data_IF_156716876933
#
_entry.id   IF_156716876933
#
_cell.length_a   1.000
_cell.length_b   1.000
_cell.length_c   1.000
_cell.angle_alpha   90.00
_cell.angle_beta   90.00
_cell.angle_gamma   90.00
#
_symmetry.space_group_name_H-M   'P 1'
#
loop_
_entity.id
_entity.type
_entity.pdbx_description
1 polymer ?
#
# COMPACT_ATOMS: atom_id res chain seq x y z
N UNK A 1 -11.75 -56.50 -33.69
CA UNK A 1 -11.37 -56.03 -33.05
C UNK A 1 -10.95 -56.22 -31.21
N UNK A 2 -9.78 -56.52 -30.81
CA UNK A 2 -9.86 -56.84 -29.47
C UNK A 2 -10.04 -55.72 -28.52
N UNK A 3 -11.16 -56.11 -27.89
CA UNK A 3 -11.65 -55.28 -26.35
C UNK A 3 -10.39 -55.62 -25.24
N UNK A 4 -9.91 -54.17 -25.42
CA UNK A 4 -8.43 -54.34 -24.45
C UNK A 4 -9.21 -53.66 -23.03
N UNK A 5 -8.93 -54.29 -22.02
CA UNK A 5 -9.33 -54.18 -20.80
C UNK A 5 -8.57 -53.43 -19.64
N UNK A 6 -8.33 -52.32 -18.86
CA UNK A 6 -8.21 -51.48 -18.53
C UNK A 6 -7.66 -52.34 -16.97
N UNK A 7 -7.52 -53.20 -16.80
CA UNK A 7 -7.33 -53.74 -15.15
C UNK A 7 -6.09 -54.04 -15.44
N UNK A 8 -5.67 -54.18 -16.54
CA UNK A 8 -3.71 -54.43 -16.90
C UNK A 8 -2.94 -53.15 -16.65
N UNK A 9 -2.93 -52.47 -16.74
CA UNK A 9 -1.75 -50.96 -16.92
C UNK A 9 -1.40 -50.93 -15.27
N UNK A 10 -0.05 -51.02 -15.21
CA UNK A 10 0.73 -51.20 -14.32
C UNK A 10 0.45 -49.54 -13.29
N UNK A 11 0.54 -49.11 -12.16
CA UNK A 11 -0.02 -48.04 -11.23
C UNK A 11 1.37 -46.87 -11.49
N UNK A 12 0.77 -45.84 -12.26
CA UNK A 12 1.72 -44.60 -12.84
C UNK A 12 2.85 -44.29 -11.51
N UNK A 13 4.25 -43.85 -12.22
CA UNK A 13 5.35 -43.94 -11.07
C UNK A 13 5.90 -42.12 -11.77
N UNK A 14 5.84 -41.35 -10.98
CA UNK A 14 6.41 -39.94 -10.91
C UNK A 14 7.62 -39.88 -12.52
N UNK A 15 8.14 -40.34 -12.83
CA UNK A 15 9.09 -40.55 -13.96
C UNK A 15 9.12 -41.49 -15.01
N UNK A 16 8.17 -41.83 -14.70
CA UNK A 16 7.49 -43.05 -16.05
C UNK A 16 6.98 -41.81 -17.58
N UNK A 17 7.57 -42.15 -18.69
CA UNK A 17 7.48 -41.49 -19.92
C UNK A 17 6.00 -42.31 -20.66
N UNK A 18 5.50 -42.81 -19.28
CA UNK A 18 3.72 -43.93 -20.43
C UNK A 18 3.06 -43.00 -19.94
N UNK A 19 2.82 -43.11 -21.91
CA UNK A 19 2.04 -41.88 -22.57
C UNK A 19 0.93 -42.87 -22.15
N UNK A 20 -0.21 -42.37 -22.06
CA UNK A 20 -1.77 -42.47 -21.55
C UNK A 20 -2.43 -42.38 -22.32
N UNK A 21 -2.55 -43.42 -23.46
CA UNK A 21 -3.27 -43.81 -24.53
C UNK A 21 -4.65 -43.22 -24.63
N UNK A 22 -5.60 -43.14 -23.41
CA UNK A 22 -7.03 -43.29 -23.39
C UNK A 22 -7.03 -41.74 -23.16
N UNK A 23 -5.98 -40.72 -22.99
CA UNK A 23 -5.78 -39.47 -23.36
C UNK A 23 -6.01 -38.96 -24.66
N UNK A 24 -5.75 -39.87 -25.31
CA UNK A 24 -5.79 -39.47 -27.01
C UNK A 24 -7.32 -40.42 -27.12
N UNK A 25 -8.23 -40.56 -26.37
CA UNK A 25 -9.39 -41.06 -27.24
C UNK A 25 -10.46 -40.05 -27.80
N UNK A 26 -10.96 -39.41 -28.52
CA UNK A 26 -11.90 -38.87 -28.93
C UNK A 26 -13.00 -38.17 -27.76
N UNK A 27 -12.83 -37.20 -27.03
CA UNK A 27 -13.81 -36.33 -25.73
C UNK A 27 -15.21 -36.90 -26.14
N UNK A 28 -15.67 -37.79 -24.93
CA UNK A 28 -17.12 -38.01 -24.59
C UNK A 28 -17.87 -36.30 -25.07
N UNK A 29 -19.06 -36.91 -25.07
CA UNK A 29 -19.61 -35.38 -25.16
C UNK A 29 -20.07 -34.70 -23.56
N UNK A 30 -20.01 -35.37 -22.58
CA UNK A 30 -20.42 -34.93 -21.46
C UNK A 30 -18.78 -34.27 -20.83
N UNK A 31 -17.88 -34.73 -21.69
CA UNK A 31 -16.16 -33.62 -21.59
C UNK A 31 -16.26 -32.52 -22.35
N UNK A 32 -16.31 -32.51 -23.52
CA UNK A 32 -17.13 -31.30 -24.34
C UNK A 32 -17.83 -30.42 -23.77
N UNK A 33 -18.86 -30.83 -23.32
CA UNK A 33 -19.94 -30.48 -21.95
C UNK A 33 -19.64 -29.15 -21.13
N UNK A 34 -18.23 -30.15 -20.44
CA UNK A 34 -17.46 -29.41 -19.52
C UNK A 34 -16.71 -28.35 -19.44
N UNK A 35 -15.59 -28.45 -21.41
CA UNK A 35 -14.79 -27.61 -21.46
C UNK A 35 -15.87 -26.19 -22.41
N UNK A 36 -17.13 -26.32 -22.82
CA UNK A 36 -17.89 -25.36 -23.00
C UNK A 36 -18.85 -25.24 -21.71
N UNK A 37 -18.70 -25.43 -20.36
CA UNK A 37 -18.77 -24.30 -19.66
C UNK A 37 -17.87 -23.45 -19.41
N UNK A 38 -18.05 -22.35 -20.32
CA UNK A 38 -17.83 -20.64 -20.45
C UNK A 38 -18.10 -20.27 -18.73
N UNK A 39 -16.77 -20.20 -18.27
CA UNK A 39 -16.57 -19.47 -17.56
C UNK A 39 -17.36 -18.13 -17.39
N UNK A 40 -18.31 -17.72 -16.36
CA UNK A 40 -18.88 -16.51 -16.60
C UNK A 40 -18.08 -15.30 -16.62
N UNK A 41 -17.91 -14.66 -18.00
CA UNK A 41 -17.16 -13.81 -18.39
C UNK A 41 -17.16 -12.57 -17.40
N UNK A 42 -16.43 -12.43 -15.63
CA UNK A 42 -16.26 -11.86 -14.79
C UNK A 42 -15.35 -10.99 -15.18
N UNK A 43 -15.69 -9.45 -14.50
CA UNK A 43 -14.80 -8.14 -15.67
C UNK A 43 -13.46 -8.48 -14.75
N UNK A 44 -12.60 -7.83 -15.50
CA UNK A 44 -11.35 -8.13 -14.95
C UNK A 44 -11.02 -7.17 -13.26
N UNK A 45 -11.62 -6.09 -13.62
CA UNK A 45 -11.57 -5.50 -12.62
C UNK A 45 -11.87 -6.30 -10.94
N UNK A 46 -13.31 -6.86 -11.22
CA UNK A 46 -14.32 -7.42 -10.51
C UNK A 46 -13.21 -8.76 -9.98
N UNK A 47 -12.96 -9.27 -10.68
CA UNK A 47 -11.67 -10.47 -10.10
C UNK A 47 -10.63 -10.19 -9.42
N UNK A 48 -10.13 -9.55 -10.14
CA UNK A 48 -9.18 -8.26 -9.04
C UNK A 48 -9.39 -7.98 -7.62
N UNK A 49 -10.42 -7.26 -7.57
CA UNK A 49 -11.05 -6.90 -6.46
C UNK A 49 -11.18 -8.15 -5.59
N UNK A 50 -12.02 -8.83 -6.13
CA UNK A 50 -11.89 -10.23 -5.20
C UNK A 50 -10.91 -11.22 -4.67
N UNK A 51 -9.61 -11.26 -5.25
CA UNK A 51 -8.71 -11.39 -4.92
C UNK A 51 -7.96 -10.82 -4.10
N UNK A 52 -7.82 -9.12 -4.07
CA UNK A 52 -7.63 -8.49 -3.18
C UNK A 52 -7.73 -8.72 -1.98
N UNK A 53 -8.96 -8.89 -1.43
CA UNK A 53 -9.80 -8.87 -0.34
C UNK A 53 -10.02 -10.18 0.08
N UNK A 54 -9.14 -11.21 -0.61
CA UNK A 54 -9.37 -12.63 -0.07
C UNK A 54 -8.39 -13.04 0.15
N UNK A 55 -7.00 -11.90 0.29
CA UNK A 55 -5.86 -12.38 0.80
C UNK A 55 -5.73 -11.32 2.02
N UNK A 56 -5.22 -12.37 3.11
CA UNK A 56 -5.35 -11.27 4.47
C UNK A 56 -4.49 -10.60 4.61
N UNK A 57 -3.06 -10.71 4.05
CA UNK A 57 -2.16 -10.03 4.16
C UNK A 57 -2.02 -8.47 3.81
N UNK A 58 -2.97 -8.41 2.46
CA UNK A 58 -3.48 -7.41 1.67
C UNK A 58 -4.51 -6.50 2.01
N UNK A 59 -5.55 -7.21 2.95
CA UNK A 59 -6.43 -6.72 3.94
C UNK A 59 -5.72 -5.79 5.03
N UNK A 60 -4.83 -6.74 5.47
CA UNK A 60 -4.39 -5.92 6.77
C UNK A 60 -3.32 -4.32 6.38
N UNK A 61 -2.77 -4.85 5.00
CA UNK A 61 -1.79 -3.71 4.90
C UNK A 61 -2.94 -2.18 4.23
N UNK A 62 -3.84 -3.01 3.65
CA UNK A 62 -5.38 -1.57 3.77
C UNK A 62 -5.37 -1.48 4.59
N UNK A 63 -5.73 -1.85 5.82
CA UNK A 63 -6.43 -1.21 7.12
C UNK A 63 -5.53 -0.58 7.59
N UNK A 64 -4.39 -0.93 7.86
CA UNK A 64 -2.88 -0.28 8.36
C UNK A 64 -3.04 1.42 7.47
N UNK A 65 -3.43 1.60 6.25
CA UNK A 65 -3.12 2.20 5.45
C UNK A 65 -4.41 3.31 5.45
N UNK A 66 -5.31 2.64 6.14
CA UNK A 66 -6.63 3.28 6.49
C UNK A 66 -6.55 3.90 7.38
N UNK A 67 -6.42 3.23 8.38
CA UNK A 67 -5.45 3.90 9.75
C UNK A 67 -4.71 4.90 9.80
N UNK A 68 -3.75 4.65 9.21
CA UNK A 68 -2.77 6.17 9.22
C UNK A 68 -3.68 7.21 8.26
N UNK A 69 -4.03 7.28 7.15
CA UNK A 69 -5.08 8.39 6.95
C UNK A 69 -5.85 9.10 7.14
N UNK A 70 -6.75 8.29 8.07
CA UNK A 70 -7.66 8.80 9.31
C UNK A 70 -7.18 9.34 10.46
N UNK A 71 -5.65 8.94 10.91
CA UNK A 71 -4.79 9.38 11.92
C UNK A 71 -4.10 11.03 11.19
N UNK A 72 -4.06 11.07 10.14
CA UNK A 72 -2.97 12.10 9.35
C UNK A 72 -4.64 13.61 9.35
N UNK A 73 -5.64 12.70 9.21
CA UNK A 73 -7.00 13.68 8.83
C UNK A 73 -7.42 13.98 10.11
N UNK A 74 -7.37 13.15 11.21
CA UNK A 74 -8.43 13.61 12.54
C UNK A 74 -7.73 14.65 13.70
N UNK A 75 -5.72 14.04 13.37
CA UNK A 75 -5.28 14.52 14.83
C UNK A 75 -5.24 15.90 15.08
N UNK A 76 -4.86 16.77 13.54
CA UNK A 76 -4.63 18.03 13.72
C UNK A 76 -6.19 18.81 14.41
N UNK A 77 -7.36 18.30 14.06
CA UNK A 77 -8.50 18.82 14.40
C UNK A 77 -8.66 18.10 16.25
N UNK A 78 -7.87 17.63 16.87
CA UNK A 78 -8.60 16.57 18.28
C UNK A 78 -7.29 17.09 19.21
N UNK A 79 -6.11 17.03 18.48
CA UNK A 79 -5.07 17.28 19.15
C UNK A 79 -4.63 19.70 19.83
N UNK A 80 -4.52 19.55 21.15
CA UNK A 80 -4.44 20.61 21.11
C UNK A 80 -3.56 21.78 20.92
N UNK A 81 -2.16 21.03 20.73
CA UNK A 81 -0.95 21.98 20.16
C UNK A 81 -0.96 22.27 18.95
N UNK A 82 -0.30 23.55 18.30
CA UNK A 82 0.13 23.76 16.88
C UNK A 82 1.35 23.80 16.19
N UNK A 83 1.49 23.59 15.22
CA UNK A 83 2.92 23.03 14.33
C UNK A 83 3.94 23.86 14.79
N UNK A 84 3.40 25.19 14.91
CA UNK A 84 5.08 26.08 14.87
C UNK A 84 4.83 26.44 16.73
N UNK A 85 4.11 26.03 17.52
CA UNK A 85 3.50 27.04 18.94
C UNK A 85 4.91 26.45 20.01
N UNK A 86 5.14 27.25 20.92
CA UNK A 86 5.91 27.03 21.31
C UNK A 86 5.28 26.77 22.79
N UNK A 87 5.56 25.41 23.85
CA UNK A 87 5.03 25.19 24.98
C UNK A 87 5.35 26.81 25.67
N UNK A 88 4.38 26.95 26.40
CA UNK A 88 3.76 28.30 27.44
C UNK A 88 3.14 27.77 28.28
N UNK A 89 3.76 27.77 29.83
CA UNK A 89 3.18 27.94 31.20
C UNK A 89 2.61 28.73 31.60
N UNK A 90 1.31 29.01 31.96
CA UNK A 90 1.51 30.45 32.55
C UNK A 90 1.68 31.87 31.73
N UNK A 91 1.76 31.89 30.84
CA UNK A 91 2.17 32.77 29.64
C UNK A 91 3.31 33.12 29.46
N UNK A 92 4.40 32.39 30.12
CA UNK A 92 6.09 32.21 29.76
C UNK A 92 6.25 30.62 28.87
N UNK A 93 7.55 31.11 28.08
CA UNK A 93 7.99 30.12 27.19
C UNK A 93 8.36 29.19 28.50
N UNK A 94 8.32 28.06 28.28
CA UNK A 94 8.88 26.94 29.24
C UNK A 94 10.51 26.27 28.71
N UNK A 95 11.28 26.75 29.21
CA UNK A 95 12.44 26.52 28.95
C UNK A 95 12.92 24.77 29.45
N UNK A 96 12.24 24.69 30.56
CA UNK A 96 12.24 23.06 31.16
C UNK A 96 11.85 22.05 29.96
N UNK A 97 10.75 22.53 29.41
CA UNK A 97 10.14 21.42 27.78
C UNK A 97 11.16 21.37 27.04
N UNK A 98 12.44 20.94 27.17
CA UNK A 98 13.62 21.12 26.18
C UNK A 98 13.88 19.75 26.44
N UNK A 99 13.71 18.45 24.77
CA UNK A 99 14.08 17.50 25.01
C UNK A 99 13.32 16.50 26.07
N UNK A 100 12.13 16.78 26.01
CA UNK A 100 11.80 15.54 26.97
C UNK A 100 10.84 14.70 26.32
N UNK A 101 11.49 13.30 27.27
CA UNK A 101 10.85 11.95 26.24
C UNK A 101 9.35 11.88 26.22
N UNK A 102 9.28 10.56 25.54
CA UNK A 102 7.51 10.64 25.13
C UNK A 102 6.59 10.48 26.37
N UNK A 103 5.71 11.59 26.46
CA UNK A 103 4.91 11.70 27.75
C UNK A 103 5.54 11.78 28.99
N UNK A 104 6.49 12.82 29.25
CA UNK A 104 7.11 13.49 30.28
C UNK A 104 6.43 15.13 29.74
N UNK A 105 6.43 15.65 31.39
CA UNK A 105 5.95 16.92 31.38
C UNK A 105 7.09 17.40 31.73
N UNK A 106 7.47 18.62 31.51
CA UNK A 106 8.32 19.58 32.46
C UNK A 106 8.18 19.88 33.75
N UNK A 107 9.36 20.41 34.36
CA UNK A 107 8.84 20.35 35.55
C UNK A 107 7.65 22.08 36.09
N UNK A 108 8.20 22.87 34.95
CA UNK A 108 6.87 24.12 35.14
C UNK A 108 5.04 23.53 34.44
N UNK A 109 5.00 22.85 33.72
CA UNK A 109 3.99 21.75 33.46
C UNK A 109 3.78 21.09 34.68
N UNK A 110 4.30 20.63 35.28
CA UNK A 110 4.05 19.61 36.55
C UNK A 110 3.56 20.86 37.74
N UNK A 111 4.49 21.76 37.82
CA UNK A 111 3.49 22.76 38.79
C UNK A 111 2.31 23.40 38.29
N UNK A 112 1.80 23.93 37.48
CA UNK A 112 0.75 24.02 36.44
C UNK A 112 -0.41 22.83 37.14
N UNK A 113 -0.06 21.63 36.38
CA UNK A 113 -1.08 20.72 36.85
C UNK A 113 -1.09 20.56 38.19
N UNK A 114 -0.19 20.92 39.60
CA UNK A 114 -0.26 21.21 40.74
C UNK A 114 -1.89 21.84 40.53
N UNK A 115 -1.30 23.00 40.53
CA UNK A 115 -2.13 24.16 40.46
C UNK A 115 -3.47 24.37 39.48
N UNK A 116 -4.17 22.91 39.46
CA UNK A 116 -5.27 22.31 39.18
C UNK A 116 -5.66 22.62 37.16
N UNK A 117 -4.44 23.06 36.59
CA UNK A 117 -4.54 23.35 34.58
C UNK A 117 -4.00 21.98 34.26
N UNK A 118 -5.21 21.52 33.27
CA UNK A 118 -5.27 19.99 33.15
C UNK A 118 -4.27 20.10 31.02
N UNK A 119 -3.06 19.89 31.26
CA UNK A 119 -2.18 19.73 29.88
C UNK A 119 -2.33 18.34 29.20
N UNK A 120 -2.20 18.56 28.29
CA UNK A 120 -2.29 17.26 27.14
C UNK A 120 -0.93 16.64 27.55
N UNK A 121 -0.55 15.10 27.66
CA UNK A 121 0.65 14.62 27.66
C UNK A 121 1.37 15.05 26.04
N UNK A 122 2.85 14.84 26.25
CA UNK A 122 3.52 15.15 24.96
C UNK A 122 3.76 13.32 24.22
N UNK A 123 3.33 13.41 23.43
CA UNK A 123 2.96 11.72 23.26
C UNK A 123 4.79 11.67 22.64
N UNK A 124 5.07 12.35 21.62
CA UNK A 124 6.57 11.88 21.28
C UNK A 124 7.25 12.97 22.03
N UNK A 125 7.41 13.37 23.52
CA UNK A 125 7.55 14.91 23.68
C UNK A 125 7.90 16.01 23.03
N UNK A 126 9.25 16.45 23.23
CA UNK A 126 9.62 17.91 22.93
C UNK A 126 10.62 17.83 22.43
N UNK A 127 10.93 18.90 20.87
CA UNK A 127 12.22 19.80 20.05
C UNK A 127 13.22 20.96 21.17
N UNK A 128 14.30 21.11 21.11
CA UNK A 128 14.95 21.32 21.20
C UNK A 128 14.31 22.93 22.02
N UNK A 129 13.85 23.30 20.93
CA UNK A 129 12.78 24.63 21.18
C UNK A 129 11.63 24.48 22.03
N UNK A 130 11.18 23.40 22.65
CA UNK A 130 9.97 23.39 23.49
C UNK A 130 8.84 23.27 22.59
N UNK A 131 8.90 22.15 21.51
CA UNK A 131 7.50 22.29 20.71
C UNK A 131 7.45 20.81 20.38
N UNK A 132 6.00 20.58 20.53
CA UNK A 132 5.81 19.54 20.27
C UNK A 132 6.04 18.13 19.12
N UNK A 133 6.45 17.46 19.60
CA UNK A 133 6.96 16.66 18.07
C UNK A 133 5.94 16.00 17.34
N UNK A 134 4.70 14.98 18.06
CA UNK A 134 3.98 14.15 17.32
C UNK A 134 3.34 15.03 16.90
N UNK A 135 2.79 16.45 16.96
CA UNK A 135 1.74 17.08 15.92
C UNK A 135 3.18 17.58 14.45
N UNK A 136 4.60 17.65 14.78
CA UNK A 136 4.97 17.82 13.30
C UNK A 136 5.22 16.85 12.47
N UNK A 137 5.45 15.51 13.07
CA UNK A 137 5.53 14.56 12.75
C UNK A 137 4.00 14.11 12.25
N UNK A 138 3.07 14.12 12.36
CA UNK A 138 1.72 14.00 11.98
C UNK A 138 1.09 15.39 10.66
N UNK A 139 1.72 16.76 10.84
CA UNK A 139 2.04 17.53 9.81
C UNK A 139 2.95 17.61 8.85
N UNK A 140 4.02 16.79 8.88
CA UNK A 140 5.01 16.15 7.96
C UNK A 140 4.13 15.35 7.03
N UNK A 141 3.83 14.55 7.57
CA UNK A 141 3.42 13.13 6.76
C UNK A 141 2.03 13.91 6.01
N UNK A 142 1.15 14.44 6.58
CA UNK A 142 0.31 15.49 5.86
C UNK A 142 0.47 15.56 4.73
N UNK A 143 1.84 16.42 4.66
CA UNK A 143 2.37 17.14 3.69
C UNK A 143 3.33 16.10 2.25
N UNK A 144 3.85 15.35 3.48
CA UNK A 144 4.51 14.03 2.42
C UNK A 144 3.55 13.35 1.55
N UNK A 145 2.06 12.73 1.92
CA UNK A 145 1.15 12.40 1.61
C UNK A 145 1.14 12.75 0.16
N UNK A 146 0.66 14.69 0.39
CA UNK A 146 -0.14 15.30 -0.48
C UNK A 146 1.01 14.97 -1.95
N UNK A 147 2.44 15.51 -1.50
CA UNK A 147 3.33 15.60 -2.32
C UNK A 147 3.81 14.01 -3.15
N UNK A 148 3.26 13.11 -2.88
CA UNK A 148 3.42 11.69 -3.05
C UNK A 148 2.30 11.35 -4.11
N UNK A 149 1.21 11.83 -4.05
CA UNK A 149 0.09 12.19 -4.52
C UNK A 149 -0.41 13.19 -6.08
N UNK A 150 0.60 13.96 -5.76
CA UNK A 150 0.84 14.67 -7.09
C UNK A 150 1.74 14.17 -7.73
N UNK A 151 3.27 14.05 -7.16
CA UNK A 151 3.99 13.27 -8.05
C UNK A 151 3.41 12.39 -8.75
N UNK A 152 3.06 11.45 -8.16
CA UNK A 152 2.39 10.08 -8.99
C UNK A 152 1.38 10.28 -10.07
N UNK A 153 0.34 11.62 -9.99
CA UNK A 153 -0.36 11.60 -10.97
C UNK A 153 0.75 12.54 -12.52
N UNK A 154 1.48 13.42 -11.70
CA UNK A 154 2.08 13.38 -12.86
C UNK A 154 3.11 13.03 -13.26
N UNK A 155 3.48 11.59 -12.56
CA UNK A 155 4.12 10.38 -13.70
C UNK A 155 3.38 9.99 -14.59
N UNK A 156 2.30 9.69 -13.87
CA UNK A 156 1.32 9.08 -14.60
C UNK A 156 1.13 9.79 -16.14
N UNK A 157 0.33 11.21 -16.15
CA UNK A 157 0.31 11.57 -17.84
C UNK A 157 1.68 11.50 -18.10
N UNK A 158 2.57 11.93 -17.69
CA UNK A 158 3.76 12.12 -18.61
C UNK A 158 4.33 10.67 -18.97
N UNK A 159 4.50 10.02 -18.12
CA UNK A 159 4.12 8.12 -18.62
C UNK A 159 3.32 7.79 -19.72
N UNK A 160 1.95 8.38 -19.65
CA UNK A 160 0.93 7.52 -20.72
C UNK A 160 1.12 8.71 -22.19
N UNK A 161 1.57 9.79 -21.91
CA UNK A 161 1.62 10.41 -22.83
C UNK A 161 3.00 9.89 -23.50
N UNK A 162 4.27 9.65 -23.23
CA UNK A 162 5.46 9.27 -23.41
C UNK A 162 5.35 7.59 -24.70
N UNK A 163 4.59 6.89 -23.49
CA UNK A 163 4.35 5.81 -24.14
C UNK A 163 3.29 5.72 -24.95
N UNK A 164 2.31 6.66 -25.02
CA UNK A 164 0.91 6.23 -25.92
C UNK A 164 1.98 7.14 -27.20
N UNK A 165 2.35 7.79 -27.48
CA UNK A 165 3.53 8.39 -28.50
C UNK A 165 4.44 7.04 -29.51
N UNK A 166 4.58 6.76 -28.58
CA UNK A 166 5.45 5.55 -28.77
C UNK A 166 5.55 4.49 -29.20
N UNK A 167 4.00 4.02 -29.00
CA UNK A 167 2.84 2.78 -29.53
C UNK A 167 2.20 3.43 -30.56
N UNK A 168 2.12 4.68 -30.68
CA UNK A 168 1.15 5.06 -31.79
C UNK A 168 2.11 5.14 -33.15
N UNK A 169 3.34 6.04 -32.73
CA UNK A 169 4.21 5.88 -34.25
C UNK A 169 5.31 4.59 -34.48
N UNK A 170 5.30 3.97 -33.25
CA UNK A 170 5.89 2.60 -33.46
C UNK A 170 7.58 2.54 -34.40
N UNK A 171 8.23 1.56 -34.48
CA UNK A 171 9.79 1.74 -35.71
C UNK A 171 10.43 1.93 -34.72
N UNK A 172 11.26 2.97 -35.86
CA UNK A 172 12.60 3.58 -34.95
C UNK A 172 12.14 4.66 -34.09
N UNK A 173 10.98 5.48 -34.26
CA UNK A 173 10.58 6.46 -33.16
C UNK A 173 10.72 5.77 -31.68
N UNK A 174 10.15 4.71 -31.67
CA UNK A 174 10.00 3.73 -30.25
C UNK A 174 11.28 3.01 -29.73
N UNK A 175 11.70 2.62 -30.85
CA UNK A 175 13.71 2.41 -30.42
C UNK A 175 14.13 3.26 -29.49
N UNK A 176 14.09 4.85 -30.56
CA UNK A 176 14.95 5.68 -29.66
C UNK A 176 14.71 5.90 -28.55
N UNK A 177 12.55 6.45 -28.25
CA UNK A 177 12.13 6.64 -27.17
C UNK A 177 12.18 5.30 -26.24
N UNK A 178 12.55 3.94 -26.37
CA UNK A 178 12.79 3.63 -25.30
C UNK A 178 14.51 3.11 -24.58
N UNK A 179 14.91 3.83 -25.94
CA UNK A 179 16.53 3.68 -25.43
C UNK A 179 16.83 4.82 -24.67
N UNK A 180 16.18 6.03 -24.69
CA UNK A 180 16.51 7.11 -23.65
C UNK A 180 15.76 7.09 -22.42
N UNK A 181 14.47 5.84 -22.57
CA UNK A 181 14.41 5.51 -21.17
C UNK A 181 15.08 4.61 -20.40
N UNK A 182 15.89 3.59 -20.93
CA UNK A 182 16.61 2.59 -20.50
C UNK A 182 17.99 3.44 -19.87
N UNK A 183 18.45 4.82 -20.15
CA UNK A 183 19.50 5.42 -20.15
C UNK A 183 19.13 6.01 -18.94
N UNK A 184 17.97 6.78 -18.52
CA UNK A 184 17.29 7.19 -17.27
C UNK A 184 17.08 6.12 -16.26
N UNK A 185 16.88 4.87 -16.19
CA UNK A 185 16.92 3.78 -15.72
C UNK A 185 17.75 3.07 -15.28
N UNK A 186 19.07 3.30 -15.71
CA UNK A 186 20.46 3.01 -15.88
C UNK A 186 21.43 3.30 -14.90
#
# INVERSE_FOLDING_TARGET
>A
MREFKEDQLPKKSLLSLQIDLNKFSPATDEEKQQHETMRESTTFFRDGMRKLFKNPLAVASLIVLAVLLVIIAVVPSVYPYSYSQMIEVNGKRDKTAKNLAPFEYSENELKAIEEGQEIFPHIFGTDELCRDYFIRVVYGARVSLLVGLFASLIVLVIGLLYGSISGYCGGKVDLIMMRIVDIIYS
#
